data_IF_898703047416
#
_entry.id   IF_898703047416
#
_cell.length_a   1.000
_cell.length_b   1.000
_cell.length_c   1.000
_cell.angle_alpha   90.00
_cell.angle_beta   90.00
_cell.angle_gamma   90.00
#
_symmetry.space_group_name_H-M   'P 1'
#
loop_
_entity.id
_entity.type
_entity.pdbx_description
1 polymer ?
#
# COMPACT_ATOMS: atom_id res chain seq x y z
N UNK A 1 -10.50 7.90 -16.30
CA UNK A 1 -9.18 7.08 -16.02
C UNK A 1 -9.60 5.39 -15.69
N UNK A 2 -9.21 4.91 -16.43
CA UNK A 2 -9.42 3.25 -16.19
C UNK A 2 -8.97 2.72 -14.95
N UNK A 3 -10.08 1.85 -13.93
CA UNK A 3 -9.71 1.44 -12.87
C UNK A 3 -9.70 0.17 -12.68
N UNK A 4 -9.67 -0.30 -14.13
CA UNK A 4 -10.20 -1.64 -14.24
C UNK A 4 -8.84 -2.53 -13.66
N UNK A 5 -8.05 -2.36 -14.03
CA UNK A 5 -6.65 -3.30 -13.37
C UNK A 5 -6.46 -2.95 -11.92
N UNK A 6 -6.68 -1.83 -11.37
CA UNK A 6 -6.92 -1.60 -9.86
C UNK A 6 -7.68 -2.43 -9.29
N UNK A 7 -9.12 -2.61 -9.55
CA UNK A 7 -10.27 -3.26 -9.05
C UNK A 7 -9.24 -4.59 -9.23
N UNK A 8 -8.78 -5.00 -10.72
CA UNK A 8 -8.25 -6.67 -10.37
C UNK A 8 -7.06 -6.76 -9.42
N UNK A 9 -6.39 -6.03 -9.20
CA UNK A 9 -5.51 -6.14 -8.09
C UNK A 9 -6.13 -6.40 -6.79
N UNK A 10 -7.09 -5.04 -6.73
CA UNK A 10 -7.63 -5.33 -5.32
C UNK A 10 -8.41 -6.29 -5.07
N UNK A 11 -8.89 -6.95 -6.17
CA UNK A 11 -9.82 -8.34 -5.87
C UNK A 11 -8.79 -9.21 -5.57
N UNK A 12 -7.46 -9.66 -5.68
CA UNK A 12 -6.65 -10.21 -5.89
C UNK A 12 -6.29 -11.01 -6.68
N UNK A 13 -6.54 -10.56 -8.17
CA UNK A 13 -6.44 -11.33 -8.96
C UNK A 13 -4.96 -11.07 -9.49
N UNK A 14 -3.99 -11.95 -10.00
CA UNK A 14 -2.86 -12.10 -10.58
C UNK A 14 -2.80 -11.02 -12.59
N UNK A 15 -1.83 -10.22 -12.00
CA UNK A 15 -1.79 -9.90 -13.52
C UNK A 15 -0.39 -9.81 -14.30
N UNK A 16 -0.62 -10.57 -15.18
CA UNK A 16 0.29 -11.13 -16.36
C UNK A 16 0.73 -10.38 -16.63
N UNK A 17 2.53 -10.28 -17.00
CA UNK A 17 2.93 -9.44 -17.98
C UNK A 17 2.53 -8.82 -19.21
N UNK A 18 1.88 -10.02 -19.58
CA UNK A 18 1.09 -9.81 -21.30
C UNK A 18 -0.38 -9.45 -21.01
N UNK A 19 -0.17 -8.87 -20.40
CA UNK A 19 -1.80 -8.09 -19.37
C UNK A 19 -1.70 -6.64 -20.61
N UNK A 20 -2.74 -6.42 -21.12
CA UNK A 20 -2.39 -5.21 -21.78
C UNK A 20 -2.19 -3.91 -20.89
N UNK A 21 -2.86 -4.01 -19.70
CA UNK A 21 -2.92 -2.98 -19.15
C UNK A 21 -1.25 -3.07 -18.34
N UNK A 22 -0.71 -3.81 -18.07
CA UNK A 22 0.43 -4.17 -17.37
C UNK A 22 1.01 -2.92 -17.60
N UNK A 23 1.44 -2.24 -19.08
CA UNK A 23 2.55 -0.85 -18.73
C UNK A 23 1.83 0.03 -17.93
N UNK A 24 0.33 0.30 -17.86
CA UNK A 24 -0.08 0.95 -17.09
C UNK A 24 0.36 0.67 -15.50
N UNK A 25 -0.18 -0.69 -15.23
CA UNK A 25 0.35 -1.10 -13.62
C UNK A 25 1.62 -0.30 -13.28
N UNK A 26 2.69 -0.68 -14.46
CA UNK A 26 3.95 -0.45 -13.94
C UNK A 26 4.16 1.31 -13.63
N UNK A 27 3.28 2.10 -14.54
CA UNK A 27 3.45 3.06 -14.28
C UNK A 27 3.16 3.48 -12.74
N UNK A 28 1.78 3.00 -12.67
CA UNK A 28 1.42 3.51 -11.50
C UNK A 28 2.37 3.29 -10.24
N UNK A 29 2.82 2.13 -10.52
CA UNK A 29 4.00 1.37 -9.17
C UNK A 29 4.89 3.08 -9.07
N UNK A 30 5.63 3.12 -10.46
CA UNK A 30 6.66 4.08 -10.06
C UNK A 30 6.11 5.57 -9.56
N UNK A 31 4.74 5.42 -9.90
CA UNK A 31 4.43 7.21 -9.39
C UNK A 31 4.23 6.86 -8.17
N UNK A 32 3.63 5.73 -7.59
CA UNK A 32 4.02 5.41 -5.61
C UNK A 32 5.20 5.72 -5.65
N UNK A 33 6.23 4.85 -5.74
CA UNK A 33 7.81 5.07 -5.64
C UNK A 33 8.33 6.41 -5.24
N UNK A 34 7.95 7.58 -6.74
CA UNK A 34 7.86 8.77 -6.15
C UNK A 34 7.37 9.45 -5.04
N UNK A 35 6.44 9.06 -5.00
CA UNK A 35 5.46 9.90 -3.64
C UNK A 35 5.62 9.32 -2.78
N UNK A 36 5.89 7.95 -1.90
CA UNK A 36 6.90 7.65 -1.17
C UNK A 36 8.01 7.86 -0.56
N UNK A 37 9.27 8.16 -1.92
CA UNK A 37 10.02 9.22 -1.80
C UNK A 37 10.31 10.20 -1.22
N UNK A 38 9.24 11.19 -1.72
CA UNK A 38 8.99 12.41 -1.12
C UNK A 38 8.39 12.44 -0.13
N UNK A 39 7.37 11.65 0.49
CA UNK A 39 6.80 12.06 1.87
C UNK A 39 8.16 11.63 2.88
N UNK A 40 8.63 10.78 2.29
CA UNK A 40 9.85 9.71 3.19
C UNK A 40 11.39 11.15 3.42
N UNK A 41 11.62 12.21 2.48
CA UNK A 41 12.12 13.16 2.25
C UNK A 41 12.28 14.19 2.95
N UNK A 42 12.63 14.36 4.07
CA UNK A 42 12.62 16.23 5.43
C UNK A 42 11.90 15.76 5.76
N UNK A 43 11.24 16.74 6.73
CA UNK A 43 10.09 17.07 7.38
C UNK A 43 8.84 17.34 6.86
N UNK A 44 7.66 17.04 7.40
CA UNK A 44 6.70 17.46 7.07
C UNK A 44 5.17 17.50 7.67
N UNK A 45 5.13 18.59 7.81
CA UNK A 45 3.79 18.82 8.74
C UNK A 45 2.75 17.76 8.91
N UNK A 46 1.84 17.64 9.71
CA UNK A 46 0.84 16.99 9.54
C UNK A 46 0.05 17.06 8.56
N UNK A 47 -0.52 17.95 8.11
CA UNK A 47 -1.10 18.62 7.01
C UNK A 47 -0.66 17.94 5.36
N UNK A 48 0.90 18.35 5.51
CA UNK A 48 1.38 17.66 4.28
C UNK A 48 1.79 16.25 4.36
N UNK A 49 1.83 15.67 5.49
CA UNK A 49 1.58 14.57 5.61
C UNK A 49 0.24 13.99 4.86
N UNK A 50 -0.50 14.13 5.38
CA UNK A 50 -1.92 13.85 4.43
C UNK A 50 -2.33 14.23 3.30
N UNK A 51 -1.86 15.35 2.42
CA UNK A 51 -1.60 15.56 1.52
C UNK A 51 -0.93 14.44 0.05
N UNK A 52 0.21 14.14 1.21
CA UNK A 52 1.02 13.12 0.03
C UNK A 52 -0.15 11.82 0.40
N UNK A 53 -0.67 11.52 1.55
CA UNK A 53 -1.06 10.37 1.49
C UNK A 53 -1.92 10.42 0.52
N UNK A 54 -3.02 11.61 1.02
CA UNK A 54 -4.18 11.06 -0.15
C UNK A 54 -3.74 11.15 -1.78
N UNK A 55 -2.61 11.15 -2.02
CA UNK A 55 -2.29 11.29 -3.59
C UNK A 55 -1.54 9.82 -3.74
N UNK A 56 -1.11 8.99 -2.61
CA UNK A 56 -0.56 8.02 -2.48
C UNK A 56 -1.85 6.87 -2.64
N UNK A 57 -2.68 6.84 -1.81
CA UNK A 57 -3.72 6.08 -1.94
C UNK A 57 -4.78 6.48 -2.58
N UNK A 58 -4.60 7.72 -3.54
CA UNK A 58 -5.68 8.40 -4.52
C UNK A 58 -7.50 7.87 -3.92
N UNK A 59 -7.55 8.57 -2.89
CA UNK A 59 -8.50 9.22 -1.78
C UNK A 59 -8.42 9.94 -1.18
N UNK A 60 -9.33 10.60 -0.53
CA UNK A 60 -9.44 11.78 0.14
C UNK A 60 -9.63 11.51 1.37
N UNK A 61 -8.61 12.22 2.79
CA UNK A 61 -8.87 11.68 4.07
C UNK A 61 -9.33 12.51 5.15
N UNK A 62 -10.10 12.19 5.91
CA UNK A 62 -10.36 12.63 7.09
C UNK A 62 -8.71 13.65 7.66
N UNK A 63 -9.59 14.60 8.19
CA UNK A 63 -8.35 15.55 8.70
C UNK A 63 -7.52 14.20 10.62
N UNK A 64 -8.68 13.57 10.60
CA UNK A 64 -8.07 12.79 11.81
C UNK A 64 -7.25 11.39 11.42
N UNK A 65 -6.73 11.42 10.12
CA UNK A 65 -6.15 10.43 9.88
C UNK A 65 -4.97 11.04 10.20
N UNK A 66 -3.72 10.28 10.88
CA UNK A 66 -2.30 10.46 11.16
C UNK A 66 -1.23 9.81 11.09
N UNK A 67 -0.22 10.26 10.39
CA UNK A 67 0.44 9.10 9.90
C UNK A 67 1.95 9.62 10.01
N UNK A 68 3.09 9.05 11.04
CA UNK A 68 4.51 9.49 11.46
C UNK A 68 5.43 8.89 10.30
N UNK A 69 5.90 9.07 8.79
CA UNK A 69 6.79 8.91 8.51
C UNK A 69 7.98 8.52 8.91
N UNK A 70 8.81 7.27 8.72
CA UNK A 70 8.77 7.11 7.11
C UNK A 70 7.60 5.90 6.87
N UNK A 71 7.63 5.70 5.65
CA UNK A 71 6.03 4.59 5.46
C UNK A 71 6.12 4.15 4.21
N UNK A 72 5.91 3.33 3.79
CA UNK A 72 6.29 2.33 2.40
C UNK A 72 5.30 1.43 1.97
N UNK A 73 4.96 1.74 0.60
CA UNK A 73 4.45 0.41 0.26
C UNK A 73 4.27 0.14 -1.19
N UNK A 74 3.54 -1.06 -1.31
CA UNK A 74 4.02 -0.88 -2.93
C UNK A 74 3.23 -0.56 -4.13
N UNK A 75 1.96 -0.67 -3.62
CA UNK A 75 1.03 -0.07 -4.85
C UNK A 75 0.26 1.29 -4.53
N UNK A 76 -0.75 1.67 -3.38
CA UNK A 76 -0.85 2.31 -2.64
C UNK A 76 -2.67 2.36 -2.69
N UNK A 77 -2.82 2.59 -4.21
CA UNK A 77 -4.10 2.71 -4.82
C UNK A 77 -4.77 1.39 -4.30
N UNK A 78 -4.43 0.45 -3.36
CA UNK A 78 -5.86 -0.88 -3.19
C UNK A 78 -5.64 -0.35 -1.78
N UNK A 79 -5.26 0.45 -1.06
CA UNK A 79 -5.28 0.55 0.82
C UNK A 79 -6.59 1.46 0.65
N UNK A 80 -7.31 1.61 1.48
CA UNK A 80 -8.70 1.97 1.82
C UNK A 80 -8.61 2.71 3.11
N UNK A 81 -8.84 3.87 3.44
CA UNK A 81 -8.57 4.26 5.29
C UNK A 81 -9.66 4.82 5.47
N UNK A 82 -9.94 4.25 7.04
CA UNK A 82 -11.19 5.57 7.34
C UNK A 82 -11.03 6.65 8.10
N UNK A 83 -11.89 6.91 9.01
CA UNK A 83 -11.41 8.22 9.96
C UNK A 83 -10.63 7.45 11.24
N UNK A 84 -9.96 8.45 12.09
CA UNK A 84 -9.43 8.45 13.15
C UNK A 84 -8.45 7.44 13.23
N UNK A 85 -7.55 6.79 11.53
CA UNK A 85 -6.69 6.04 11.98
C UNK A 85 -5.14 6.55 11.97
N UNK A 86 -4.33 5.71 12.99
CA UNK A 86 -3.17 6.47 13.39
C UNK A 86 -2.15 5.17 12.75
N UNK A 87 -1.07 5.77 12.24
CA UNK A 87 -0.12 4.64 11.46
C UNK A 87 1.10 5.26 11.95
N UNK A 88 1.53 4.96 12.83
CA UNK A 88 3.12 4.91 13.56
C UNK A 88 4.23 4.72 12.76
N UNK A 89 5.39 4.98 12.50
CA UNK A 89 6.56 5.14 11.72
C UNK A 89 6.96 3.90 11.62
N UNK A 90 7.49 3.71 10.25
CA UNK A 90 8.06 2.25 9.67
C UNK A 90 7.42 1.37 9.49
N UNK A 91 6.14 2.08 9.35
CA UNK A 91 5.48 0.89 8.75
C UNK A 91 5.61 0.56 7.03
N UNK A 92 5.18 -0.64 6.95
CA UNK A 92 5.31 -1.56 5.89
C UNK A 92 3.45 -1.72 4.98
N UNK A 93 3.42 -1.72 4.07
CA UNK A 93 2.19 -2.10 2.95
C UNK A 93 2.34 -2.64 2.36
N UNK A 94 2.33 -3.86 2.17
CA UNK A 94 2.30 -4.20 0.53
C UNK A 94 0.60 -4.98 -0.10
N UNK A 95 0.24 -3.81 -0.37
CA UNK A 95 -1.24 -3.54 -0.59
C UNK A 95 -1.40 -4.27 -1.52
N UNK A 96 -0.89 -4.73 -2.81
CA UNK A 96 -1.45 -5.48 -3.76
C UNK A 96 -3.02 -6.13 -3.92
N UNK A 97 -2.83 -6.86 -3.01
CA UNK A 97 -3.88 -7.60 -2.53
C UNK A 97 -5.40 -6.61 -2.05
N UNK A 98 -4.93 -5.48 -1.84
CA UNK A 98 -6.23 -4.37 -1.07
C UNK A 98 -5.68 -4.62 0.78
N UNK A 99 -5.86 -3.48 1.62
CA UNK A 99 -5.80 -3.70 2.73
C UNK A 99 -7.10 -2.32 2.96
N UNK A 100 -8.01 -2.73 3.85
CA UNK A 100 -8.50 -1.66 4.63
C UNK A 100 -8.46 -1.49 6.10
N UNK A 101 -8.39 -0.39 6.38
CA UNK A 101 -8.00 0.19 7.85
C UNK A 101 -9.55 0.48 8.04
N UNK A 102 -9.86 0.21 8.89
CA UNK A 102 -10.94 0.14 9.46
C UNK A 102 -10.98 1.78 10.24
N UNK A 103 -12.44 2.52 10.76
CA UNK A 103 -12.58 3.34 11.22
C UNK A 103 -11.58 3.31 12.87
N UNK A 104 -10.27 3.91 13.30
CA UNK A 104 -10.10 4.17 14.53
C UNK A 104 -9.17 2.97 14.62
N UNK A 105 -8.48 2.30 13.76
CA UNK A 105 -7.65 1.69 13.59
C UNK A 105 -6.12 2.63 14.49
N UNK A 106 -5.64 1.86 15.09
CA UNK A 106 -4.37 2.08 15.33
C UNK A 106 -3.15 1.23 14.96
N UNK A 107 -2.07 1.54 14.31
CA UNK A 107 -1.07 1.02 13.83
C UNK A 107 0.24 0.75 14.06
N UNK A 108 0.79 0.43 15.14
CA UNK A 108 2.30 0.77 15.84
C UNK A 108 3.19 0.22 15.09
N UNK A 109 4.80 0.72 15.69
CA UNK A 109 5.57 1.41 14.65
C UNK A 109 6.23 0.20 13.87
N UNK A 110 6.79 0.37 12.43
CA UNK A 110 7.43 -1.21 12.31
C UNK A 110 6.98 -2.35 12.12
N UNK A 111 5.12 -1.69 11.84
CA UNK A 111 4.25 -3.24 11.30
C UNK A 111 4.31 -3.15 9.85
N UNK A 112 4.10 -4.68 9.72
CA UNK A 112 3.96 -5.16 8.23
C UNK A 112 2.60 -5.84 8.08
N UNK A 113 2.56 -5.28 6.89
CA UNK A 113 0.64 -6.00 6.61
C UNK A 113 1.06 -6.18 5.15
N UNK A 114 1.02 -7.88 5.11
CA UNK A 114 1.28 -8.12 3.45
C UNK A 114 0.11 -8.96 2.89
N UNK A 115 -0.27 -8.33 1.74
CA UNK A 115 -1.27 -8.90 1.17
C UNK A 115 -0.88 -9.71 -0.47
N UNK A 116 0.27 -10.15 -0.77
CA UNK A 116 0.46 -10.44 -1.41
C UNK A 116 -0.17 -11.64 -1.63
N UNK A 117 -1.06 -12.04 -3.16
CA UNK A 117 -1.53 -12.86 -3.38
C UNK A 117 -0.89 -13.54 -4.37
N UNK A 118 0.54 -13.93 -4.47
CA UNK A 118 1.04 -14.68 -5.78
C UNK A 118 0.29 -16.06 -5.25
N UNK A 119 -0.41 -16.49 -6.55
CA UNK A 119 -0.96 -17.72 -6.31
C UNK A 119 0.49 -18.50 -6.38
N UNK A 120 0.89 -19.63 -5.60
CA UNK A 120 1.49 -20.88 -5.45
C UNK A 120 1.75 -21.44 -6.88
N UNK A 121 3.13 -21.02 -7.60
CA UNK A 121 3.35 -21.67 -8.36
C UNK A 121 4.59 -22.96 -8.09
N UNK A 122 4.84 -22.64 -6.85
CA UNK A 122 6.38 -23.02 -6.48
C UNK A 122 5.45 -24.29 -5.24
N UNK A 123 6.60 -24.96 -5.00
CA UNK A 123 5.61 -25.78 -3.78
C UNK A 123 6.05 -25.53 -3.02
N UNK A 124 4.76 -25.34 -1.85
CA UNK A 124 4.47 -24.90 -1.01
C UNK A 124 5.29 -24.83 0.25
N UNK A 125 6.18 -25.19 0.70
CA UNK A 125 7.20 -25.21 1.44
C UNK A 125 8.07 -24.29 1.55
N UNK A 126 8.36 -23.89 -0.07
CA UNK A 126 9.29 -22.69 0.16
C UNK A 126 8.61 -21.91 0.17
N UNK A 127 7.35 -21.42 -0.07
CA UNK A 127 6.34 -19.96 0.08
C UNK A 127 6.22 -19.98 1.91
N UNK A 128 6.19 -21.21 1.88
CA UNK A 128 5.88 -20.85 3.66
C UNK A 128 7.25 -20.77 4.40
N UNK A 129 8.13 -20.96 4.05
CA UNK A 129 9.32 -20.07 4.55
C UNK A 129 9.63 -19.38 4.35
N UNK A 130 9.12 -18.52 3.18
CA UNK A 130 9.26 -17.27 3.20
C UNK A 130 8.46 -16.44 4.11
N UNK A 131 7.22 -16.93 4.24
CA UNK A 131 6.13 -16.25 4.84
C UNK A 131 6.44 -16.01 6.45
N UNK A 132 7.14 -16.74 6.79
CA UNK A 132 7.71 -17.29 8.54
C UNK A 132 8.60 -16.05 8.56
N UNK A 133 9.42 -16.33 8.77
CA UNK A 133 9.98 -15.18 9.50
C UNK A 133 9.80 -13.91 10.29
N UNK A 134 9.52 -14.23 10.24
CA UNK A 134 9.36 -13.93 10.91
C UNK A 134 9.48 -13.45 11.69
N UNK A 135 9.21 -13.81 11.35
CA UNK A 135 9.11 -13.63 12.04
C UNK A 135 8.82 -12.90 11.71
#
# INVERSE_FOLDING_TARGET
MNNDIIERMRSGKRISETDSDFPRLCEEIENTRRLVAELNTGYHSPYEVRVLLERIWGQPLESSVRMFPPFYTAFGKTTRVGKNVFINFGCTFLDQGGITLEDGVFIGPEAKILTEAHPSRRPSGLRKTMTRPNS
#
